data_IF_269446667747
#
_entry.id   IF_269446667747
#
_cell.length_a   1.000
_cell.length_b   1.000
_cell.length_c   1.000
_cell.angle_alpha   90.00
_cell.angle_beta   90.00
_cell.angle_gamma   90.00
#
_symmetry.space_group_name_H-M   'P 1'
#
loop_
_entity.id
_entity.type
_entity.pdbx_description
1 polymer ?
#
# COMPACT_ATOMS: atom_id res chain seq x y z
N UNK A 1 0.52 87.47 67.20
CA UNK A 1 1.42 86.48 67.55
C UNK A 1 0.98 85.63 65.81
N UNK A 2 2.03 85.44 65.12
CA UNK A 2 1.45 85.11 63.63
C UNK A 2 1.29 83.62 63.95
N UNK A 3 0.48 83.45 62.58
CA UNK A 3 0.05 81.61 62.21
C UNK A 3 0.35 81.92 60.71
N UNK A 4 0.91 81.00 59.93
CA UNK A 4 0.70 81.40 58.85
C UNK A 4 -0.15 80.44 57.87
N UNK A 5 -0.59 81.00 56.53
CA UNK A 5 -1.15 80.40 55.78
C UNK A 5 -0.26 79.69 55.17
N UNK A 6 -1.04 78.33 54.67
CA UNK A 6 -0.15 76.92 54.43
C UNK A 6 -0.86 76.77 52.98
N UNK A 7 -0.44 77.44 51.65
CA UNK A 7 -0.84 77.36 50.46
C UNK A 7 -0.48 75.93 49.81
N UNK A 8 -1.74 75.47 50.02
CA UNK A 8 -1.19 73.50 49.74
C UNK A 8 -1.84 73.95 47.65
N UNK A 9 -0.65 73.42 47.11
CA UNK A 9 -0.70 73.72 45.55
C UNK A 9 -1.70 72.54 45.15
N UNK A 10 -2.39 72.90 44.05
CA UNK A 10 -3.63 72.70 43.44
C UNK A 10 -3.17 71.72 42.27
N UNK A 11 -1.66 71.54 41.87
CA UNK A 11 -1.49 71.35 40.63
C UNK A 11 -0.99 69.85 40.54
N UNK A 12 -0.81 69.33 41.52
CA UNK A 12 -0.70 67.18 41.59
C UNK A 12 -2.11 66.68 41.17
N UNK A 13 -2.98 67.14 41.48
CA UNK A 13 -4.69 66.17 41.59
C UNK A 13 -4.86 66.09 39.77
N UNK A 14 -4.45 67.08 39.03
CA UNK A 14 -4.90 66.47 37.39
C UNK A 14 -4.04 66.04 36.41
N UNK A 15 -2.53 65.65 37.37
CA UNK A 15 -1.72 64.74 36.34
C UNK A 15 -1.90 62.94 36.93
N UNK A 16 -2.54 62.75 37.93
CA UNK A 16 -2.85 61.50 38.25
C UNK A 16 -4.25 60.89 37.23
N UNK A 17 -5.34 61.99 36.96
CA UNK A 17 -6.08 61.76 36.21
C UNK A 17 -5.82 61.36 35.27
N UNK A 18 -4.59 61.76 34.46
CA UNK A 18 -4.06 61.44 33.51
C UNK A 18 -3.24 60.26 32.78
N UNK A 19 -2.43 59.99 34.20
CA UNK A 19 -1.91 58.98 33.57
C UNK A 19 -2.82 57.63 34.35
N UNK A 20 -3.94 57.27 34.57
CA UNK A 20 -4.88 56.45 34.98
C UNK A 20 -5.74 56.18 33.46
N UNK A 21 -6.01 57.21 32.67
CA UNK A 21 -7.05 57.18 31.38
C UNK A 21 -5.76 56.76 30.42
N UNK A 22 -4.65 57.03 30.61
CA UNK A 22 -3.26 56.24 29.86
C UNK A 22 -3.08 54.88 29.91
N UNK A 23 -3.10 54.17 31.10
CA UNK A 23 -3.44 53.02 31.29
C UNK A 23 -4.57 52.40 30.98
N UNK A 24 -5.46 52.63 31.14
CA UNK A 24 -6.58 51.94 30.44
C UNK A 24 -6.97 51.93 29.18
N UNK A 25 -6.36 52.81 28.27
CA UNK A 25 -6.44 52.68 27.06
C UNK A 25 -5.09 51.79 26.81
N UNK A 26 -4.34 52.42 27.31
CA UNK A 26 -3.13 51.05 26.85
C UNK A 26 -3.42 49.39 27.13
N UNK A 27 -4.02 49.08 28.40
CA UNK A 27 -4.40 47.98 29.01
C UNK A 27 -5.92 47.26 27.72
N UNK A 28 -6.89 48.34 27.25
CA UNK A 28 -7.40 48.17 26.47
C UNK A 28 -6.81 47.80 24.65
N UNK A 29 -5.88 48.83 24.49
CA UNK A 29 -5.05 48.40 23.27
C UNK A 29 -4.42 46.77 23.35
N UNK A 30 -3.86 46.05 24.43
CA UNK A 30 -3.22 45.35 24.42
C UNK A 30 -4.23 44.35 24.52
N UNK A 31 -5.06 44.15 25.42
CA UNK A 31 -6.16 42.79 25.44
C UNK A 31 -7.14 42.94 23.54
N UNK A 32 -7.25 44.30 23.29
CA UNK A 32 -7.70 44.14 21.52
C UNK A 32 -6.39 42.98 20.59
N UNK A 33 -4.95 43.50 21.10
CA UNK A 33 -4.11 41.98 20.64
C UNK A 33 -4.05 41.04 20.48
N UNK A 34 -4.19 40.72 22.05
CA UNK A 34 -4.33 39.49 22.55
C UNK A 34 -5.61 38.35 21.97
N UNK A 35 -6.70 39.18 21.78
CA UNK A 35 -7.91 38.62 21.03
C UNK A 35 -7.76 38.57 19.78
N UNK A 36 -7.04 39.64 18.97
CA UNK A 36 -6.83 39.01 17.26
C UNK A 36 -5.79 38.10 16.92
N UNK A 37 -4.39 37.85 18.11
CA UNK A 37 -3.35 36.75 17.86
C UNK A 37 -4.49 35.44 18.35
N UNK A 38 -5.01 35.43 19.01
CA UNK A 38 -6.09 34.20 19.85
C UNK A 38 -6.95 33.83 18.58
N UNK A 39 -7.73 34.86 17.75
CA UNK A 39 -8.30 34.07 17.17
C UNK A 39 -7.81 33.70 15.56
N UNK A 40 -6.39 33.94 15.17
CA UNK A 40 -5.32 33.87 13.88
C UNK A 40 -4.67 32.68 14.58
N UNK A 41 -4.23 32.19 15.23
CA UNK A 41 -3.56 31.43 15.84
C UNK A 41 -4.78 30.38 16.07
N UNK A 42 -6.34 30.50 16.34
CA UNK A 42 -7.32 29.40 16.44
C UNK A 42 -7.41 28.98 14.67
N UNK A 43 -7.67 29.97 13.98
CA UNK A 43 -7.95 29.49 12.39
C UNK A 43 -6.66 28.32 12.05
N UNK A 44 -5.48 29.03 12.19
CA UNK A 44 -4.50 28.22 11.69
C UNK A 44 -4.75 26.69 11.91
N UNK A 45 -4.44 26.29 13.30
CA UNK A 45 -4.68 25.05 13.85
C UNK A 45 -5.74 24.52 13.43
N UNK A 46 -7.15 25.05 13.36
CA UNK A 46 -8.38 24.13 12.54
C UNK A 46 -7.81 23.30 11.26
N UNK A 47 -6.91 24.34 10.55
CA UNK A 47 -6.72 24.36 8.74
C UNK A 47 -5.74 22.77 8.80
N UNK A 48 -4.84 22.75 9.70
CA UNK A 48 -3.62 21.80 10.17
C UNK A 48 -4.19 20.32 10.55
N UNK A 49 -5.42 20.19 11.32
CA UNK A 49 -6.49 19.42 11.59
C UNK A 49 -7.24 18.75 10.64
N UNK A 50 -7.60 19.32 9.46
CA UNK A 50 -8.39 19.07 8.79
C UNK A 50 -7.64 18.79 7.49
N UNK A 51 -6.07 19.14 7.35
CA UNK A 51 -5.67 18.80 6.16
C UNK A 51 -4.93 17.46 6.56
N UNK A 52 -5.01 16.93 8.20
CA UNK A 52 -3.82 15.59 8.72
C UNK A 52 -4.79 14.90 8.35
N UNK A 53 -6.42 14.61 7.88
CA UNK A 53 -6.91 13.67 7.76
C UNK A 53 -7.18 13.27 6.25
N UNK A 54 -6.23 13.57 5.18
CA UNK A 54 -6.51 12.75 4.13
C UNK A 54 -5.01 11.60 3.31
N UNK A 55 -4.47 11.50 4.35
CA UNK A 55 -2.96 10.51 4.85
C UNK A 55 -3.78 8.84 4.59
N UNK A 56 -4.34 8.26 5.23
CA UNK A 56 -4.58 7.21 5.52
C UNK A 56 -5.20 6.07 4.75
N UNK A 57 -5.49 6.43 3.24
CA UNK A 57 -5.82 5.27 2.97
C UNK A 57 -5.05 5.11 1.43
N UNK A 58 -3.68 4.52 1.80
CA UNK A 58 -3.18 3.42 0.76
C UNK A 58 -2.75 2.45 1.24
N UNK A 59 -3.40 1.11 1.36
CA UNK A 59 -3.18 0.30 1.39
C UNK A 59 -2.72 -0.39 0.21
N UNK A 60 -1.68 -0.50 -0.15
CA UNK A 60 -0.80 -1.01 -1.23
C UNK A 60 -1.33 -2.13 -1.75
N UNK A 61 -2.56 -2.77 -2.50
CA UNK A 61 -3.18 -4.09 -2.87
C UNK A 61 -2.11 -4.76 -2.94
N UNK A 62 -1.50 -5.72 -2.39
CA UNK A 62 -0.19 -6.55 -2.37
C UNK A 62 -1.31 -7.08 -3.36
N UNK A 63 -0.62 -7.59 -4.08
CA UNK A 63 -1.07 -8.55 -5.52
C UNK A 63 -1.22 -9.84 -4.64
N UNK A 64 -2.56 -10.88 -4.95
CA UNK A 64 -2.93 -11.69 -4.00
C UNK A 64 -1.93 -12.86 -4.65
N UNK A 65 -1.76 -12.79 -5.51
CA UNK A 65 -0.64 -13.66 -6.42
C UNK A 65 0.14 -14.30 -5.91
N UNK A 66 1.26 -14.22 -5.22
CA UNK A 66 2.27 -13.45 -4.54
C UNK A 66 2.24 -15.00 -4.13
N UNK A 67 0.82 -15.61 -2.90
CA UNK A 67 0.66 -17.05 -2.51
C UNK A 67 0.28 -17.90 -3.40
N UNK A 68 1.08 -17.81 -4.47
CA UNK A 68 0.76 -19.14 -5.19
C UNK A 68 1.99 -19.18 -6.08
N UNK A 69 3.01 -18.20 -5.59
CA UNK A 69 4.54 -18.55 -5.96
C UNK A 69 5.28 -19.93 -5.32
N UNK A 70 4.19 -20.60 -4.83
CA UNK A 70 5.14 -21.63 -3.98
C UNK A 70 3.71 -22.21 -3.69
N UNK A 71 4.13 -23.60 -3.25
CA UNK A 71 3.35 -24.73 -2.51
C UNK A 71 2.91 -25.82 -3.73
N UNK A 72 1.58 -26.65 -3.24
CA UNK A 72 1.19 -27.83 -3.70
C UNK A 72 -0.15 -27.55 -4.62
N UNK A 73 -0.39 -27.87 -5.75
CA UNK A 73 -1.93 -27.66 -6.66
C UNK A 73 -2.14 -28.19 -7.05
N UNK A 74 -3.72 -28.45 -6.95
CA UNK A 74 -4.17 -29.66 -8.12
C UNK A 74 -4.88 -28.53 -9.80
N UNK A 75 -4.98 -29.34 -10.33
CA UNK A 75 -5.69 -28.89 -11.63
C UNK A 75 -6.94 -30.66 -12.61
N UNK A 76 -7.80 -29.85 -13.37
CA UNK A 76 -7.74 -30.83 -13.89
C UNK A 76 -7.47 -30.51 -15.68
N UNK A 77 -7.38 -31.63 -15.94
CA UNK A 77 -6.64 -31.69 -17.54
C UNK A 77 -6.25 -32.71 -17.52
N UNK A 78 -7.82 -32.24 -19.21
CA UNK A 78 -8.37 -33.86 -20.16
C UNK A 78 -9.29 -35.07 -19.48
N UNK A 79 -9.81 -34.69 -18.43
CA UNK A 79 -10.76 -35.16 -17.46
C UNK A 79 -9.76 -35.96 -16.34
N UNK A 80 -8.38 -35.57 -16.69
CA UNK A 80 -7.71 -36.38 -15.11
C UNK A 80 -7.36 -35.14 -14.11
N UNK A 81 -6.95 -35.56 -13.11
CA UNK A 81 -6.01 -34.85 -11.95
C UNK A 81 -4.98 -34.70 -12.34
N UNK A 82 -4.02 -33.76 -12.50
CA UNK A 82 -2.80 -33.20 -12.31
C UNK A 82 -2.42 -32.50 -11.22
N UNK A 83 -1.71 -33.06 -10.43
CA UNK A 83 -1.08 -32.32 -9.33
C UNK A 83 0.22 -31.67 -9.51
N UNK A 84 0.51 -30.60 -8.74
CA UNK A 84 1.68 -29.74 -9.12
C UNK A 84 2.16 -29.25 -8.13
N UNK A 85 3.58 -29.58 -7.73
CA UNK A 85 4.48 -29.15 -6.57
C UNK A 85 4.99 -27.96 -7.00
N UNK A 86 5.19 -26.69 -6.51
CA UNK A 86 6.19 -25.24 -7.02
C UNK A 86 6.64 -24.76 -5.77
N UNK A 87 8.12 -25.06 -6.20
CA UNK A 87 9.07 -24.20 -5.41
C UNK A 87 9.25 -23.04 -5.96
N UNK A 88 10.57 -21.97 -5.45
CA UNK A 88 10.89 -20.53 -5.89
C UNK A 88 11.77 -20.86 -7.38
N UNK A 89 12.13 -22.00 -7.80
CA UNK A 89 12.63 -21.81 -9.05
C UNK A 89 12.35 -22.71 -10.03
N UNK A 90 11.38 -24.45 -9.63
CA UNK A 90 10.77 -24.98 -10.36
C UNK A 90 9.57 -25.68 -10.05
N UNK A 91 8.95 -26.01 -11.16
CA UNK A 91 7.39 -26.90 -10.96
C UNK A 91 7.44 -28.88 -11.29
N UNK A 92 7.26 -29.40 -10.68
CA UNK A 92 6.78 -30.97 -11.03
C UNK A 92 5.43 -30.85 -11.44
N UNK A 93 4.84 -31.44 -12.26
CA UNK A 93 3.75 -32.14 -12.61
C UNK A 93 3.25 -33.26 -12.97
N UNK A 94 3.07 -34.23 -11.99
CA UNK A 94 2.26 -35.67 -11.69
C UNK A 94 0.87 -36.03 -12.56
N UNK A 95 1.01 -36.40 -13.89
CA UNK A 95 -0.20 -36.60 -14.71
C UNK A 95 -0.76 -38.09 -13.56
N UNK A 96 -2.32 -38.20 -13.60
CA UNK A 96 -2.54 -39.34 -13.17
C UNK A 96 -2.48 -40.45 -12.06
N UNK A 97 -1.68 -39.50 -11.50
CA UNK A 97 -0.74 -40.35 -9.94
C UNK A 97 0.61 -41.07 -9.92
N UNK A 98 1.23 -40.62 -11.50
CA UNK A 98 2.79 -40.89 -11.54
C UNK A 98 3.19 -40.52 -10.48
N UNK A 99 4.64 -41.15 -10.29
CA UNK A 99 5.60 -41.39 -9.50
C UNK A 99 6.69 -40.26 -9.59
N UNK A 100 6.82 -40.48 -11.22
CA UNK A 100 7.93 -39.71 -12.14
C UNK A 100 7.36 -38.06 -12.73
N UNK A 101 7.43 -37.15 -11.98
CA UNK A 101 6.80 -35.88 -12.83
C UNK A 101 7.56 -35.51 -13.82
N UNK A 102 7.07 -34.39 -14.95
CA UNK A 102 7.67 -33.48 -15.98
C UNK A 102 7.95 -32.43 -15.09
N UNK A 103 9.10 -31.78 -15.17
CA UNK A 103 9.73 -30.90 -14.59
C UNK A 103 10.40 -29.67 -15.26
N UNK A 104 9.73 -28.67 -15.07
CA UNK A 104 10.28 -27.01 -15.15
C UNK A 104 10.92 -26.15 -14.37
N UNK A 105 11.83 -25.55 -15.12
CA UNK A 105 12.08 -24.41 -14.60
C UNK A 105 11.57 -23.28 -15.12
N UNK A 106 11.13 -22.54 -13.78
CA UNK A 106 10.34 -21.36 -13.24
C UNK A 106 11.17 -20.10 -13.47
N UNK A 107 10.65 -18.94 -14.44
CA UNK A 107 11.29 -17.89 -14.33
C UNK A 107 9.96 -16.46 -13.91
N UNK A 108 9.48 -16.08 -13.19
CA UNK A 108 8.77 -15.11 -12.65
C UNK A 108 8.96 -13.92 -13.05
N UNK A 109 8.12 -13.67 -13.65
CA UNK A 109 8.21 -12.17 -15.01
C UNK A 109 7.26 -10.94 -14.00
N UNK A 110 5.96 -11.86 -13.52
CA UNK A 110 5.58 -10.63 -12.35
C UNK A 110 5.25 -11.20 -11.37
N UNK A 111 4.16 -10.31 -10.22
CA UNK A 111 3.41 -11.30 -9.10
C UNK A 111 2.61 -12.23 -10.29
N UNK A 112 2.11 -11.96 -10.91
CA UNK A 112 0.91 -12.99 -11.50
C UNK A 112 1.29 -13.79 -12.96
N UNK A 113 2.62 -13.50 -13.20
CA UNK A 113 3.08 -14.09 -14.54
C UNK A 113 4.41 -14.67 -14.65
N UNK A 114 4.49 -15.73 -15.14
CA UNK A 114 5.86 -16.45 -15.18
C UNK A 114 5.96 -17.28 -16.55
N UNK A 115 7.24 -18.01 -16.77
CA UNK A 115 7.53 -19.11 -17.52
C UNK A 115 8.05 -20.11 -17.20
N UNK A 116 7.36 -21.23 -17.64
CA UNK A 116 8.05 -22.78 -17.81
C UNK A 116 9.16 -23.09 -18.91
N UNK A 117 10.25 -23.78 -18.61
CA UNK A 117 11.16 -24.03 -19.93
C UNK A 117 11.48 -25.87 -18.88
N UNK A 118 10.79 -26.58 -20.36
CA UNK A 118 11.21 -27.92 -19.75
C UNK A 118 12.76 -28.23 -19.58
N UNK A 119 13.14 -29.32 -18.71
CA UNK A 119 13.99 -29.73 -18.40
C UNK A 119 14.87 -30.83 -18.86
N UNK A 120 16.08 -30.92 -19.11
CA UNK A 120 16.48 -32.28 -20.22
C UNK A 120 15.78 -33.60 -20.23
N UNK A 121 15.63 -33.90 -19.18
CA UNK A 121 14.82 -35.22 -18.89
C UNK A 121 13.24 -35.14 -19.71
N UNK A 122 12.66 -34.09 -19.69
CA UNK A 122 11.64 -33.72 -20.63
C UNK A 122 11.95 -33.59 -22.21
N UNK A 123 12.44 -33.90 -22.32
CA UNK A 123 13.19 -33.97 -23.98
C UNK A 123 13.20 -35.23 -24.47
N UNK A 124 13.89 -36.03 -23.52
CA UNK A 124 13.58 -37.51 -23.66
C UNK A 124 12.19 -38.16 -23.72
N UNK A 125 11.55 -37.61 -22.76
CA UNK A 125 10.12 -38.02 -23.32
C UNK A 125 9.21 -37.47 -24.08
N UNK A 126 9.31 -36.28 -24.45
CA UNK A 126 8.88 -35.74 -25.45
C UNK A 126 9.79 -35.10 -26.49
N UNK A 127 9.67 -35.95 -27.51
CA UNK A 127 11.46 -35.75 -28.54
C UNK A 127 11.17 -34.68 -29.14
N UNK A 128 9.67 -34.88 -29.92
CA UNK A 128 8.75 -33.57 -30.32
C UNK A 128 8.92 -31.96 -30.00
N UNK A 129 9.26 -31.84 -28.64
CA UNK A 129 9.19 -30.66 -28.17
C UNK A 129 10.65 -29.88 -28.40
N UNK A 130 10.37 -28.62 -29.08
CA UNK A 130 11.15 -28.01 -29.66
C UNK A 130 12.17 -27.77 -27.98
N UNK A 131 13.93 -27.41 -28.84
CA UNK A 131 14.63 -27.05 -27.55
C UNK A 131 14.57 -25.99 -26.45
N UNK A 132 13.95 -24.72 -27.50
CA UNK A 132 13.70 -23.42 -27.00
C UNK A 132 12.58 -23.19 -26.96
N UNK A 133 11.39 -24.47 -26.36
CA UNK A 133 10.26 -24.56 -25.65
C UNK A 133 10.08 -23.68 -24.65
N UNK A 134 9.23 -22.99 -24.37
CA UNK A 134 8.87 -21.95 -23.47
C UNK A 134 7.20 -21.59 -23.15
N UNK A 135 6.59 -21.92 -22.19
CA UNK A 135 5.58 -21.85 -21.82
C UNK A 135 5.34 -20.81 -21.11
N UNK A 136 4.19 -19.41 -21.17
CA UNK A 136 4.27 -18.72 -20.21
C UNK A 136 2.83 -18.39 -19.63
N UNK A 137 2.72 -18.37 -18.47
CA UNK A 137 1.76 -18.88 -17.53
C UNK A 137 1.18 -17.19 -16.83
N UNK A 138 -0.23 -16.90 -17.00
CA UNK A 138 -0.74 -15.61 -16.42
C UNK A 138 -1.73 -15.90 -15.93
N UNK A 139 -1.69 -15.74 -14.70
CA UNK A 139 -3.03 -15.91 -13.45
C UNK A 139 -4.10 -14.53 -13.56
N UNK A 140 -5.39 -14.58 -14.06
CA UNK A 140 -5.94 -13.70 -14.64
C UNK A 140 -7.25 -13.92 -13.83
N UNK A 141 -7.55 -14.36 -12.68
CA UNK A 141 -8.14 -13.97 -11.69
C UNK A 141 -7.69 -15.44 -10.40
N UNK A 142 -8.32 -14.59 -9.31
CA UNK A 142 -8.70 -15.49 -8.09
C UNK A 142 -9.10 -15.56 -6.95
N UNK A 143 -9.61 -16.22 -6.68
CA UNK A 143 -10.59 -16.59 -5.32
C UNK A 143 -10.28 -17.44 -4.18
N UNK A 144 -10.30 -16.86 -2.83
CA UNK A 144 -9.23 -17.64 -1.66
C UNK A 144 -8.37 -18.51 -2.15
N UNK A 145 -8.26 -19.62 -2.25
CA UNK A 145 -7.11 -21.12 -2.37
C UNK A 145 -7.02 -21.24 -4.21
N UNK A 146 -8.05 -20.42 -5.22
CA UNK A 146 -8.01 -20.80 -6.68
C UNK A 146 -7.93 -19.53 -6.97
N UNK A 147 -7.10 -20.18 -8.86
CA UNK A 147 -7.10 -18.95 -9.15
C UNK A 147 -7.31 -19.79 -10.86
N UNK A 148 -7.67 -18.91 -11.63
CA UNK A 148 -7.28 -19.08 -13.03
C UNK A 148 -6.18 -18.61 -14.17
N UNK A 149 -5.64 -19.71 -14.41
CA UNK A 149 -4.54 -19.32 -15.51
C UNK A 149 -5.01 -19.42 -16.48
N UNK A 150 -4.12 -18.45 -18.02
CA UNK A 150 -4.08 -18.62 -19.38
C UNK A 150 -2.69 -18.63 -19.41
N UNK A 151 -2.35 -19.90 -20.03
CA UNK A 151 -1.10 -20.35 -21.09
C UNK A 151 -0.83 -20.80 -22.51
N UNK A 152 0.35 -19.95 -22.85
CA UNK A 152 0.48 -19.88 -24.20
C UNK A 152 2.16 -20.52 -24.16
N UNK A 153 1.92 -20.74 -24.97
CA UNK A 153 3.82 -21.63 -25.98
C UNK A 153 4.16 -20.82 -27.15
N UNK A 154 5.42 -20.79 -27.11
CA UNK A 154 6.53 -20.09 -28.60
C UNK A 154 6.15 -21.40 -29.41
N UNK A 155 5.63 -22.69 -29.59
CA UNK A 155 5.84 -23.69 -30.24
C UNK A 155 4.62 -23.53 -30.77
N UNK A 156 3.24 -23.17 -30.14
CA UNK A 156 1.97 -23.73 -30.63
C UNK A 156 0.90 -22.94 -29.83
N UNK A 157 0.26 -22.50 -31.22
CA UNK A 157 -0.99 -21.87 -31.17
C UNK A 157 -2.18 -21.78 -29.92
N UNK A 158 -1.75 -23.39 -29.61
CA UNK A 158 -2.86 -23.90 -28.71
C UNK A 158 -3.01 -22.98 -26.96
N UNK A 159 -3.82 -22.45 -26.42
CA UNK A 159 -4.09 -21.48 -25.49
C UNK A 159 -4.89 -22.47 -24.48
N UNK A 160 -4.60 -22.62 -23.42
CA UNK A 160 -5.08 -23.04 -22.04
C UNK A 160 -5.34 -22.27 -21.26
N UNK A 161 -6.29 -22.62 -21.29
CA UNK A 161 -7.18 -21.69 -19.84
C UNK A 161 -7.93 -22.74 -19.13
N UNK A 162 -7.47 -22.49 -17.86
CA UNK A 162 -7.93 -23.82 -16.46
C UNK A 162 -7.91 -22.94 -14.98
N UNK A 163 -8.37 -23.94 -14.54
CA UNK A 163 -8.48 -23.34 -13.13
C UNK A 163 -7.75 -24.37 -11.94
N UNK A 164 -6.69 -23.46 -10.93
CA UNK A 164 -6.21 -24.44 -10.29
C UNK A 164 -6.29 -24.13 -9.10
N UNK A 165 -6.29 -24.79 -7.87
CA UNK A 165 -6.38 -25.00 -6.36
C UNK A 165 -5.33 -24.99 -5.93
N UNK A 166 -5.07 -24.52 -4.50
CA UNK A 166 -3.71 -24.42 -3.99
C UNK A 166 -4.53 -25.08 -2.90
N UNK A 167 -3.79 -26.32 -2.73
CA UNK A 167 -4.25 -27.72 -1.66
C UNK A 167 -3.28 -27.41 -0.12
N UNK A 168 -2.00 -27.07 -0.12
CA UNK A 168 -1.37 -26.48 0.59
C UNK A 168 -0.15 -25.42 0.26
#
# INVERSE_FOLDING_TARGET
MNSASVIADSCTFSQFASSERLYNYINNIYLFYILIIDIVTLKYLVLTIIGFSFFNSVKAQISDCLKFKQGKFNMMYNGKLLVIKRDATHQYEYYDGSTVPTSYSIKWISNCSYTLKPDADNFKKFPNTPKNALITVNIISYSGNTYKIKATSNFSSLVLKSEITKIN
#
